data_IF_617218927108
#
_entry.id   IF_617218927108
#
_cell.length_a   1.000
_cell.length_b   1.000
_cell.length_c   1.000
_cell.angle_alpha   90.00
_cell.angle_beta   90.00
_cell.angle_gamma   90.00
#
_symmetry.space_group_name_H-M   'P 1'
#
loop_
_entity.id
_entity.type
_entity.pdbx_description
1 polymer ?
#
# COMPACT_ATOMS: atom_id res chain seq x y z
N UNK A 1 8.29 9.79 -17.08
CA UNK A 1 7.28 8.13 -16.56
C UNK A 1 6.83 8.29 -14.99
N UNK A 2 6.04 8.84 -14.85
CA UNK A 2 5.53 8.34 -12.95
C UNK A 2 6.48 7.06 -12.52
N UNK A 3 6.83 7.73 -11.83
CA UNK A 3 7.46 6.88 -10.38
C UNK A 3 6.93 6.34 -9.38
N UNK A 4 5.06 6.56 -9.56
CA UNK A 4 4.28 5.52 -9.24
C UNK A 4 4.08 4.73 -9.23
N UNK A 5 4.02 4.47 -10.63
CA UNK A 5 4.39 2.88 -11.60
C UNK A 5 4.69 1.88 -11.28
N UNK A 6 6.36 2.47 -10.91
CA UNK A 6 7.31 1.16 -10.14
C UNK A 6 6.48 0.64 -8.94
N UNK A 7 5.47 1.12 -8.04
CA UNK A 7 4.92 0.64 -7.06
C UNK A 7 4.36 -0.76 -6.86
N UNK A 8 5.02 -2.08 -6.81
CA UNK A 8 3.94 -3.15 -6.99
C UNK A 8 3.15 -2.70 -5.61
N UNK A 9 1.27 -3.12 -6.11
CA UNK A 9 0.84 -3.56 -4.76
C UNK A 9 0.42 -4.64 -5.07
N UNK A 10 0.20 -5.12 -3.24
CA UNK A 10 -0.20 -6.76 -3.29
C UNK A 10 -1.05 -6.49 -2.25
N UNK A 11 -2.50 -7.03 -1.92
CA UNK A 11 -3.59 -6.87 -1.02
C UNK A 11 -3.39 -8.38 -0.20
N UNK A 12 -3.46 -8.18 0.98
CA UNK A 12 -3.10 -9.19 1.72
C UNK A 12 -4.25 -9.26 3.23
N UNK A 13 -4.75 -10.09 3.39
CA UNK A 13 -5.41 -10.35 4.91
C UNK A 13 -4.40 -10.62 5.88
N UNK A 14 -3.53 -10.65 6.02
CA UNK A 14 -2.35 -11.08 6.74
C UNK A 14 -1.80 -9.41 6.93
N UNK A 15 -0.72 -9.30 7.97
CA UNK A 15 0.18 -8.10 8.17
C UNK A 15 1.34 -8.48 7.63
N UNK A 16 1.82 -7.91 7.04
CA UNK A 16 2.99 -8.46 6.21
C UNK A 16 4.79 -8.64 7.25
N UNK A 17 4.33 -7.94 8.33
CA UNK A 17 5.72 -8.19 9.70
C UNK A 17 5.17 -9.03 10.44
N UNK A 18 3.81 -9.04 11.43
CA UNK A 18 3.89 -9.80 12.64
C UNK A 18 3.12 -10.84 11.57
N UNK A 19 2.29 -11.14 10.14
CA UNK A 19 1.52 -12.14 10.19
C UNK A 19 -0.03 -12.26 10.83
N UNK A 20 -0.19 -11.56 11.56
CA UNK A 20 -1.87 -11.40 12.47
C UNK A 20 -2.82 -10.92 11.01
N UNK A 21 -3.83 -11.73 11.37
CA UNK A 21 -5.25 -11.61 10.70
C UNK A 21 -5.06 -9.60 10.80
N UNK A 22 -5.85 -9.41 9.35
CA UNK A 22 -6.65 -7.70 9.46
C UNK A 22 -7.85 -8.13 10.11
N UNK A 23 -7.68 -6.78 10.63
CA UNK A 23 -9.30 -6.67 10.92
C UNK A 23 -10.57 -6.94 10.37
N UNK A 24 -11.64 -7.33 11.20
CA UNK A 24 -12.88 -7.88 10.20
C UNK A 24 -13.13 -6.73 9.29
N UNK A 25 -13.52 -6.68 7.92
CA UNK A 25 -13.69 -5.73 7.10
C UNK A 25 -12.60 -5.04 6.56
N UNK A 26 -11.25 -5.30 6.95
CA UNK A 26 -9.96 -4.66 6.77
C UNK A 26 -9.03 -5.54 6.00
N UNK A 27 -8.26 -4.50 4.70
CA UNK A 27 -7.09 -5.51 4.09
C UNK A 27 -5.90 -4.74 3.94
N UNK A 28 -4.80 -5.16 4.03
CA UNK A 28 -3.63 -4.81 3.98
C UNK A 28 -2.84 -4.51 2.51
N UNK A 29 -2.80 -3.66 2.08
CA UNK A 29 -2.33 -2.67 1.44
C UNK A 29 -0.73 -2.91 1.38
N UNK A 30 -0.09 -3.92 0.42
CA UNK A 30 1.42 -3.55 0.43
C UNK A 30 1.89 -3.05 -0.49
N UNK A 31 2.91 -2.15 -0.20
CA UNK A 31 3.71 -1.81 -1.20
C UNK A 31 5.18 -1.88 -1.67
N UNK A 32 5.83 -2.01 -2.87
CA UNK A 32 7.49 -2.11 -2.74
C UNK A 32 7.71 -0.88 -3.86
N UNK A 33 8.53 -0.47 -3.77
CA UNK A 33 8.79 0.91 -4.46
C UNK A 33 10.74 0.90 -4.69
N UNK A 34 11.27 -0.62 -5.20
CA UNK A 34 12.75 -0.64 -5.28
C UNK A 34 13.21 -1.26 -4.04
N UNK A 35 14.31 -0.91 -3.37
CA UNK A 35 14.42 -1.16 -1.99
C UNK A 35 13.65 -0.78 -1.24
N UNK A 36 12.81 -0.13 -1.13
CA UNK A 36 11.82 0.72 -0.22
C UNK A 36 10.04 -0.64 -0.20
N UNK A 37 10.32 -1.07 1.05
CA UNK A 37 8.68 -1.52 1.56
C UNK A 37 7.94 -1.39 2.81
N UNK A 38 6.94 -1.02 2.52
CA UNK A 38 5.64 -0.14 2.86
C UNK A 38 4.48 -0.74 2.89
N UNK A 39 3.36 -0.91 3.23
CA UNK A 39 1.61 -1.36 3.75
C UNK A 39 1.26 -0.20 4.92
N UNK A 40 0.03 -0.50 4.40
CA UNK A 40 -1.08 0.46 5.43
C UNK A 40 -2.52 -0.86 5.14
N UNK A 41 -3.00 -0.30 6.26
CA UNK A 41 -4.81 -1.24 6.31
C UNK A 41 -5.61 -0.12 6.07
N UNK A 42 -6.51 -0.69 5.37
CA UNK A 42 -7.55 0.30 4.59
C UNK A 42 -8.89 -1.08 4.75
N UNK A 43 -10.01 -0.27 5.13
CA UNK A 43 -11.35 -1.10 4.78
C UNK A 43 -11.30 -1.90 3.54
N UNK A 44 -11.60 -3.16 3.49
CA UNK A 44 -12.19 -3.27 2.17
C UNK A 44 -13.01 -3.09 1.48
N UNK A 45 -13.92 -2.35 1.81
CA UNK A 45 -15.02 -1.75 1.46
C UNK A 45 -14.51 -0.67 0.10
N UNK A 46 -13.54 0.21 1.07
CA UNK A 46 -12.74 1.20 0.50
C UNK A 46 -12.10 0.34 -0.65
N UNK A 47 -11.44 -0.67 -0.47
CA UNK A 47 -10.39 -1.25 -1.84
C UNK A 47 -11.77 -1.68 -3.10
N UNK A 48 -12.45 -1.26 -3.07
CA UNK A 48 -13.76 -1.53 -4.34
C UNK A 48 -14.03 -0.51 -4.42
N UNK A 49 -13.75 0.36 -4.14
CA UNK A 49 -13.67 2.19 -5.04
C UNK A 49 -12.95 2.78 -5.09
N UNK A 50 -11.55 2.45 -4.49
CA UNK A 50 -9.97 2.56 -4.84
C UNK A 50 -9.70 2.07 -6.29
N UNK A 51 -9.31 2.79 -7.23
CA UNK A 51 -8.68 2.62 -8.43
C UNK A 51 -6.86 1.86 -7.86
N UNK A 52 -6.40 1.44 -8.97
CA UNK A 52 -5.11 0.49 -8.47
C UNK A 52 -4.26 1.57 -8.56
N UNK A 53 -4.35 2.36 -9.25
CA UNK A 53 -3.38 3.94 -9.40
C UNK A 53 -3.66 4.55 -7.80
N UNK A 54 -4.80 4.56 -7.52
CA UNK A 54 -5.35 5.52 -6.25
C UNK A 54 -4.28 5.10 -5.33
N UNK A 55 -4.31 3.33 -5.40
CA UNK A 55 -3.43 2.77 -3.77
C UNK A 55 -1.89 2.93 -4.52
N UNK A 56 -1.25 2.80 -5.21
CA UNK A 56 -0.19 3.12 -5.97
C UNK A 56 0.08 4.45 -5.52
N UNK A 57 -0.24 5.08 -5.57
CA UNK A 57 -0.20 6.75 -5.33
C UNK A 57 0.05 6.47 -3.71
N UNK A 58 -0.98 6.45 -2.76
CA UNK A 58 -0.73 6.80 -1.66
C UNK A 58 0.63 5.58 -0.95
N UNK A 59 1.17 4.18 -1.63
CA UNK A 59 2.21 4.00 -1.37
C UNK A 59 3.24 4.12 -1.64
N UNK A 60 2.97 5.13 -2.42
CA UNK A 60 4.58 5.93 -2.80
C UNK A 60 4.43 6.89 -2.10
N UNK A 61 3.64 8.11 -1.72
CA UNK A 61 3.58 8.96 -0.47
C UNK A 61 4.09 8.24 0.61
N UNK A 62 3.84 7.31 1.56
CA UNK A 62 4.45 6.55 2.21
C UNK A 62 5.81 5.55 2.26
N UNK A 63 6.55 4.98 0.90
CA UNK A 63 7.70 4.95 0.32
C UNK A 63 8.49 5.91 -0.03
N UNK A 64 8.03 6.98 -0.38
CA UNK A 64 8.91 8.20 -1.02
C UNK A 64 8.82 9.12 -0.43
N UNK A 65 8.23 9.51 1.06
CA UNK A 65 8.24 11.07 1.85
C UNK A 65 9.38 11.87 1.33
N UNK A 66 9.00 12.82 0.07
CA UNK A 66 9.58 13.90 0.02
C UNK A 66 9.80 14.46 1.29
N UNK A 67 11.13 14.12 1.43
CA UNK A 67 11.90 14.74 2.47
C UNK A 67 12.18 16.13 1.93
N UNK A 68 11.34 17.38 1.69
CA UNK A 68 11.69 18.58 1.02
C UNK A 68 13.18 18.57 1.95
N UNK A 69 14.37 19.02 1.41
CA UNK A 69 15.50 19.65 1.86
C UNK A 69 15.99 20.76 1.57
#
# INVERSE_FOLDING_TARGET
>A
MSKSKDVIVTLSKKHPQTGEPAQAGHSFVIGTLGTKKGWYEIETEKLNRFKNEDLQQELFKLLHPQTHH
#
